data_IF_142390744819
#
_entry.id   IF_142390744819
#
_cell.length_a   1.000
_cell.length_b   1.000
_cell.length_c   1.000
_cell.angle_alpha   90.00
_cell.angle_beta   90.00
_cell.angle_gamma   90.00
#
_symmetry.space_group_name_H-M   'P 1'
#
loop_
_entity.id
_entity.type
_entity.pdbx_description
1 polymer ?
#
# COMPACT_ATOMS: atom_id res chain seq x y z
N UNK A 1 -10.86 -14.44 -15.43
CA UNK A 1 -9.37 -15.18 -14.80
C UNK A 1 -9.23 -14.53 -13.09
N UNK A 2 -9.32 -15.02 -12.14
CA UNK A 2 -9.04 -14.57 -10.95
C UNK A 2 -7.68 -14.69 -10.42
N UNK A 3 -6.87 -13.90 -10.13
CA UNK A 3 -6.12 -12.92 -9.95
C UNK A 3 -5.56 -14.15 -8.74
N UNK A 4 -4.16 -14.52 -8.60
CA UNK A 4 -3.67 -14.93 -7.70
C UNK A 4 -2.66 -13.65 -6.94
N UNK A 5 -3.26 -13.43 -5.73
CA UNK A 5 -2.87 -12.70 -4.59
C UNK A 5 -1.77 -13.61 -3.70
N UNK A 6 -0.82 -13.19 -3.80
CA UNK A 6 0.27 -13.24 -2.51
C UNK A 6 0.91 -12.21 -1.49
N UNK A 7 0.46 -12.29 0.16
CA UNK A 7 1.14 -11.32 0.81
C UNK A 7 2.91 -12.16 1.21
N UNK A 8 3.32 -11.80 0.59
CA UNK A 8 5.01 -12.25 1.23
C UNK A 8 5.30 -11.77 2.09
N UNK A 9 6.57 -12.43 2.81
CA UNK A 9 6.87 -12.52 3.92
C UNK A 9 8.08 -11.30 4.26
N UNK A 10 8.29 -10.45 3.16
CA UNK A 10 9.26 -9.15 2.11
C UNK A 10 8.28 -8.11 3.06
N UNK A 11 9.26 -7.72 4.59
CA UNK A 11 9.56 -6.33 4.85
C UNK A 11 9.90 -4.98 4.44
N UNK A 12 9.41 -4.33 4.04
CA UNK A 12 9.91 -3.30 3.78
C UNK A 12 10.24 -1.87 4.15
N UNK A 13 11.45 -1.06 5.05
CA UNK A 13 11.28 -0.12 5.94
C UNK A 13 10.98 1.07 5.04
N UNK A 14 9.95 1.85 5.58
CA UNK A 14 9.50 2.90 4.77
C UNK A 14 8.81 4.09 5.66
N UNK A 15 9.21 5.16 5.18
CA UNK A 15 8.34 6.38 5.99
C UNK A 15 7.34 6.88 5.30
N UNK A 16 6.30 7.08 6.04
CA UNK A 16 5.00 7.37 5.35
C UNK A 16 5.10 9.44 5.80
N UNK A 17 4.68 10.30 4.90
CA UNK A 17 4.10 11.55 4.81
C UNK A 17 2.91 11.79 5.34
N UNK A 18 3.00 12.21 6.73
CA UNK A 18 1.44 12.21 7.36
C UNK A 18 0.88 13.19 7.45
N UNK A 19 1.72 14.59 7.62
CA UNK A 19 1.13 15.60 7.53
C UNK A 19 1.64 16.87 6.82
N UNK A 20 1.09 17.97 6.81
CA UNK A 20 1.92 19.25 6.32
C UNK A 20 3.27 19.70 6.83
N UNK A 21 3.29 19.21 7.76
CA UNK A 21 4.78 19.18 8.52
C UNK A 21 6.23 18.63 8.17
N UNK A 22 6.01 17.55 7.28
CA UNK A 22 6.87 16.95 6.38
C UNK A 22 7.48 15.64 8.17
N UNK A 23 6.65 15.36 8.52
CA UNK A 23 6.95 14.55 9.64
C UNK A 23 6.60 12.87 9.21
N UNK A 24 8.07 12.22 8.75
CA UNK A 24 7.81 10.91 7.74
C UNK A 24 7.80 9.83 9.43
N UNK A 25 7.03 8.79 9.24
CA UNK A 25 6.24 7.82 10.26
C UNK A 25 7.29 6.34 9.87
N UNK A 26 7.96 6.06 10.65
CA UNK A 26 8.66 4.47 10.23
C UNK A 26 7.50 3.39 10.19
N UNK A 27 7.46 2.62 8.95
CA UNK A 27 6.80 1.58 9.14
C UNK A 27 7.41 0.82 8.39
N UNK A 28 6.71 -0.67 8.61
CA UNK A 28 6.76 -2.02 7.79
C UNK A 28 5.96 -2.11 7.08
N UNK A 29 6.10 -2.08 5.73
CA UNK A 29 5.24 -2.43 4.48
C UNK A 29 5.50 -4.27 4.40
N UNK A 30 4.45 -5.17 4.32
CA UNK A 30 4.78 -6.30 3.61
C UNK A 30 4.04 -6.58 2.26
N UNK A 31 5.02 -7.43 1.57
CA UNK A 31 4.52 -7.26 0.16
C UNK A 31 3.50 -7.83 -0.45
N UNK A 32 3.08 -7.44 -1.24
CA UNK A 32 2.18 -7.97 -1.73
C UNK A 32 2.22 -8.13 -3.27
N UNK A 33 1.86 -9.25 -3.96
CA UNK A 33 2.30 -9.39 -5.17
C UNK A 33 0.92 -10.20 -5.82
N UNK A 34 0.57 -9.81 -7.32
CA UNK A 34 -0.40 -10.07 -8.01
C UNK A 34 0.10 -10.17 -9.44
N UNK A 35 -0.43 -11.58 -9.58
CA UNK A 35 -0.03 -12.65 -11.17
C UNK A 35 0.30 -11.77 -11.83
N UNK A 36 -0.56 -11.08 -12.48
CA UNK A 36 -1.04 -9.87 -13.76
C UNK A 36 -0.18 -8.61 -13.63
N UNK A 37 0.37 -7.94 -12.65
CA UNK A 37 0.70 -6.86 -12.52
C UNK A 37 2.36 -7.09 -12.65
N UNK A 38 3.05 -7.91 -12.76
CA UNK A 38 4.27 -8.88 -13.02
C UNK A 38 5.41 -8.44 -11.90
N UNK A 39 6.42 -7.78 -12.50
CA UNK A 39 7.23 -7.17 -11.17
C UNK A 39 7.07 -6.04 -10.37
N UNK A 40 5.48 -5.42 -10.86
CA UNK A 40 5.03 -4.49 -10.00
C UNK A 40 5.04 -4.97 -8.55
N UNK A 41 5.66 -4.44 -7.44
CA UNK A 41 5.56 -4.62 -6.10
C UNK A 41 4.65 -3.47 -5.08
N UNK A 42 3.30 -4.09 -4.98
CA UNK A 42 2.54 -3.96 -3.79
C UNK A 42 2.98 -3.75 -2.75
N UNK A 43 2.65 -3.03 -1.45
CA UNK A 43 2.56 -3.11 0.05
C UNK A 43 1.47 -2.89 0.82
N UNK A 44 1.49 -3.56 2.06
CA UNK A 44 0.50 -3.31 3.07
C UNK A 44 1.37 -2.71 4.38
N UNK A 45 0.22 -1.61 5.08
CA UNK A 45 1.59 -0.84 6.07
C UNK A 45 0.36 -0.86 6.77
N UNK A 46 0.57 -1.62 8.20
CA UNK A 46 -0.13 -1.52 9.57
C UNK A 46 -0.36 -0.13 10.59
N UNK A 47 -0.36 0.69 11.06
CA UNK A 47 -0.45 1.71 11.62
C UNK A 47 -0.89 1.99 12.70
N UNK A 48 -0.32 1.85 14.02
CA UNK A 48 -1.38 2.28 15.07
C UNK A 48 -1.09 3.71 15.44
N UNK A 49 -2.19 4.55 15.59
CA UNK A 49 -2.64 5.68 15.62
C UNK A 49 -2.69 6.38 16.70
N UNK A 50 -3.67 5.67 17.64
CA UNK A 50 -4.48 5.94 18.51
C UNK A 50 -4.47 4.80 19.24
N UNK A 51 -4.38 4.98 20.94
CA UNK A 51 -4.70 3.86 21.38
C UNK A 51 -5.63 4.49 22.95
N UNK A 52 -6.40 4.26 22.87
CA UNK A 52 -7.48 3.86 23.97
C UNK A 52 -7.38 3.94 25.81
N UNK A 53 -7.82 4.55 26.10
CA UNK A 53 -7.63 4.02 27.46
C UNK A 53 -8.03 2.44 28.02
N UNK A 54 -9.05 2.09 27.28
CA UNK A 54 -10.00 0.62 27.28
C UNK A 54 -9.21 -0.31 26.21
N UNK A 55 -7.85 0.15 26.06
CA UNK A 55 -6.92 -0.56 24.92
C UNK A 55 -7.56 -0.89 23.81
N UNK A 56 -8.65 -0.31 23.68
CA UNK A 56 -9.11 -0.36 22.20
C UNK A 56 -8.32 0.63 21.53
N UNK A 57 -7.84 -0.01 20.13
CA UNK A 57 -6.42 0.81 19.15
C UNK A 57 -7.37 0.81 17.82
N UNK A 58 -6.66 1.77 17.94
CA UNK A 58 -7.37 3.02 16.18
C UNK A 58 -6.33 2.55 15.33
N UNK A 59 -6.12 1.57 14.49
CA UNK A 59 -5.18 1.02 13.41
C UNK A 59 -5.72 1.53 11.58
N UNK A 60 -4.71 1.92 11.19
CA UNK A 60 -4.63 2.70 9.58
C UNK A 60 -4.00 1.43 8.77
N UNK A 61 -4.42 1.04 7.80
CA UNK A 61 -4.09 -0.11 6.95
C UNK A 61 -3.90 0.60 6.05
N UNK A 62 -2.64 0.24 4.82
CA UNK A 62 -2.71 1.12 3.61
C UNK A 62 -2.37 0.00 3.01
N UNK A 63 -2.87 0.51 1.40
CA UNK A 63 -1.94 -0.24 0.44
C UNK A 63 -1.62 0.77 -0.44
N UNK A 64 -0.28 0.42 -0.97
CA UNK A 64 1.24 1.16 -1.52
C UNK A 64 1.49 0.23 -3.05
N UNK A 65 1.99 1.43 -3.84
CA UNK A 65 2.94 0.86 -5.00
C UNK A 65 4.19 1.25 -4.08
N UNK A 66 5.09 -0.14 -4.05
CA UNK A 66 6.55 -0.10 -3.02
C UNK A 66 7.18 0.50 -4.11
N UNK A 67 7.17 0.57 -5.40
CA UNK A 67 8.38 1.17 -6.51
C UNK A 67 8.03 2.55 -6.54
N UNK A 68 7.38 3.45 -6.46
CA UNK A 68 6.73 5.02 -6.14
C UNK A 68 6.44 5.27 -5.11
N UNK A 69 5.70 4.94 -4.00
CA UNK A 69 5.36 4.81 -2.98
C UNK A 69 4.05 5.95 -2.96
N UNK A 70 3.52 5.51 -3.79
CA UNK A 70 2.31 5.82 -4.20
C UNK A 70 1.31 5.34 -2.93
N UNK A 71 0.44 5.87 -2.36
CA UNK A 71 -1.29 5.33 -1.76
C UNK A 71 -2.25 5.05 -3.12
N UNK A 72 -2.50 3.81 -3.12
CA UNK A 72 -3.36 3.29 -3.66
C UNK A 72 -4.57 3.38 -3.02
N UNK A 73 -4.97 2.79 -1.77
CA UNK A 73 -5.78 2.72 -1.20
C UNK A 73 -5.99 2.42 0.74
N UNK A 74 -6.42 2.20 1.59
CA UNK A 74 -6.68 2.67 2.67
C UNK A 74 -7.73 2.38 3.43
N UNK A 75 -7.55 1.78 5.04
CA UNK A 75 -8.97 1.46 5.76
C UNK A 75 -8.49 1.89 7.51
N UNK A 76 -9.43 2.97 7.94
CA UNK A 76 -9.39 3.27 9.04
C UNK A 76 -9.86 2.27 10.19
N UNK A 77 -9.77 1.52 10.95
CA UNK A 77 -9.97 0.36 12.37
C UNK A 77 -9.90 1.16 12.88
N UNK A 78 -10.86 0.97 14.02
CA UNK A 78 -11.03 0.49 15.62
C UNK A 78 -10.96 -1.01 15.98
N UNK A 79 -10.01 -1.72 16.40
CA UNK A 79 -9.89 -2.75 17.28
C UNK A 79 -9.27 -3.24 18.81
N UNK A 80 -10.33 -4.16 19.44
CA UNK A 80 -9.12 -4.36 20.27
C UNK A 80 -8.25 -5.50 20.33
N UNK A 81 -7.41 -5.30 21.80
CA UNK A 81 -6.34 -6.29 21.36
C UNK A 81 -6.49 -7.55 21.14
N UNK A 82 -7.95 -8.15 21.76
CA UNK A 82 -7.81 -9.40 21.78
C UNK A 82 -8.47 -9.94 20.14
N UNK A 83 -7.93 -10.44 19.29
CA UNK A 83 -8.17 -10.91 17.92
C UNK A 83 -7.94 -10.00 17.42
N UNK A 84 -6.94 -9.30 17.62
CA UNK A 84 -6.08 -7.80 16.56
C UNK A 84 -5.54 -8.61 15.54
N UNK A 85 -4.48 -9.44 15.34
CA UNK A 85 -4.21 -10.17 14.28
C UNK A 85 -5.16 -10.92 13.19
N UNK A 86 -6.18 -11.36 13.97
CA UNK A 86 -6.90 -12.49 12.85
C UNK A 86 -7.73 -11.07 12.30
N UNK A 87 -7.83 -10.52 12.52
CA UNK A 87 -9.02 -9.25 12.00
C UNK A 87 -7.99 -8.46 10.88
N UNK A 88 -6.74 -8.27 11.46
CA UNK A 88 -6.19 -7.41 10.25
C UNK A 88 -5.90 -8.26 9.55
N UNK A 89 -5.88 -9.74 9.25
CA UNK A 89 -5.27 -10.51 8.88
C UNK A 89 -6.67 -10.08 8.10
N UNK A 90 -7.90 -10.59 7.88
CA UNK A 90 -9.06 -9.97 7.68
C UNK A 90 -9.00 -8.73 6.65
N UNK A 91 -9.06 -7.84 7.10
CA UNK A 91 -8.69 -6.78 6.68
C UNK A 91 -7.73 -6.05 5.59
N UNK A 92 -6.57 -6.58 5.57
CA UNK A 92 -5.87 -6.85 4.62
C UNK A 92 -5.99 -7.29 3.34
N UNK A 93 -6.54 -8.75 3.29
CA UNK A 93 -7.15 -9.98 2.34
C UNK A 93 -8.37 -9.10 1.98
N UNK A 94 -9.28 -8.39 2.79
CA UNK A 94 -10.32 -8.04 1.93
C UNK A 94 -10.25 -6.27 1.54
N UNK A 95 -8.74 -5.55 1.55
CA UNK A 95 -8.25 -4.40 1.00
C UNK A 95 -7.50 -4.72 0.08
N UNK A 96 -7.18 -6.15 0.01
CA UNK A 96 -6.75 -6.09 -1.62
C UNK A 96 -7.42 -6.74 -2.31
N UNK A 97 -8.49 -7.34 -2.03
CA UNK A 97 -9.50 -8.13 -2.97
C UNK A 97 -10.39 -7.02 -3.74
N UNK A 98 -10.99 -5.77 -2.57
CA UNK A 98 -11.10 -4.91 -2.91
C UNK A 98 -11.11 -3.83 -4.05
N UNK A 99 -9.47 -3.68 -4.20
CA UNK A 99 -8.18 -2.86 -4.58
C UNK A 99 -8.51 -3.58 -6.26
N UNK A 100 -8.19 -4.71 -6.07
CA UNK A 100 -8.40 -5.53 -7.54
C UNK A 100 -9.30 -5.54 -7.72
N UNK A 101 -10.68 -5.77 -7.55
CA UNK A 101 -11.91 -6.07 -8.00
C UNK A 101 -12.58 -4.51 -8.80
N UNK A 102 -12.01 -3.78 -7.85
CA UNK A 102 -11.93 -1.89 -8.93
C UNK A 102 -11.52 -2.01 -10.03
N UNK A 103 -10.64 -2.14 -10.13
CA UNK A 103 -9.38 -2.43 -10.85
C UNK A 103 -9.68 -3.11 -12.61
N UNK A 104 -10.47 -4.26 -12.07
CA UNK A 104 -10.66 -5.48 -13.11
C UNK A 104 -12.36 -4.52 -13.51
N UNK A 105 -13.10 -3.91 -13.05
CA UNK A 105 -14.27 -3.12 -13.18
C UNK A 105 -13.88 -2.18 -14.12
N UNK A 106 -12.78 -1.10 -13.84
CA UNK A 106 -12.02 -0.49 -14.40
C UNK A 106 -11.79 -0.50 -15.31
N UNK A 107 -11.13 -1.40 -16.16
CA UNK A 107 -10.32 -2.15 -17.07
C UNK A 107 -11.77 -2.32 -17.99
N UNK A 108 -12.33 -3.13 -17.69
CA UNK A 108 -13.36 -3.34 -18.26
C UNK A 108 -14.54 -2.09 -18.80
N UNK A 109 -14.91 -1.37 -17.96
CA UNK A 109 -15.26 0.07 -18.50
C UNK A 109 -14.87 0.94 -19.06
N UNK A 110 -13.69 0.92 -18.98
CA UNK A 110 -12.16 2.07 -20.22
C UNK A 110 -11.49 0.82 -21.59
N UNK A 111 -12.40 -0.24 -21.57
CA UNK A 111 -12.01 -0.85 -22.81
C UNK A 111 -10.25 -1.49 -22.78
N UNK A 112 -9.79 -1.24 -21.69
CA UNK A 112 -8.44 -1.52 -20.82
C UNK A 112 -8.15 -2.51 -20.04
N UNK A 113 -6.73 -2.76 -20.53
CA UNK A 113 -6.36 -4.08 -19.28
C UNK A 113 -5.96 -3.50 -17.98
N UNK A 114 -6.67 -4.44 -16.77
CA UNK A 114 -6.24 -3.97 -15.40
C UNK A 114 -4.82 -3.51 -15.14
N UNK A 115 -3.87 -4.45 -16.19
CA UNK A 115 -2.50 -3.40 -15.88
C UNK A 115 -2.35 -2.38 -16.11
N UNK A 116 -3.27 -1.95 -17.42
CA UNK A 116 -3.10 -0.38 -17.86
C UNK A 116 -3.75 0.47 -16.87
N UNK A 117 -4.99 0.14 -16.47
CA UNK A 117 -5.55 0.96 -15.36
C UNK A 117 -4.66 1.22 -14.47
N UNK A 118 -4.22 0.21 -13.70
CA UNK A 118 -2.85 0.25 -12.93
C UNK A 118 -1.89 1.85 -12.86
N UNK A 119 -1.52 1.37 -14.37
CA UNK A 119 -0.10 2.37 -14.87
C UNK A 119 -1.00 3.57 -14.76
N UNK A 120 -2.12 3.90 -15.48
CA UNK A 120 -2.85 5.35 -15.54
C UNK A 120 -2.76 5.59 -14.14
N UNK A 121 -3.33 4.96 -13.19
CA UNK A 121 -3.68 5.51 -11.91
C UNK A 121 -2.04 6.15 -10.98
N UNK A 122 -1.40 5.16 -11.09
CA UNK A 122 -0.21 6.04 -10.88
C UNK A 122 0.63 7.13 -11.88
N UNK A 123 0.32 7.30 -13.50
CA UNK A 123 0.61 8.21 -13.57
C UNK A 123 -0.01 9.62 -13.70
N UNK A 124 -1.35 9.38 -13.13
CA UNK A 124 -2.40 10.33 -13.47
C UNK A 124 -2.30 11.30 -11.44
N UNK A 125 -1.58 10.13 -10.91
CA UNK A 125 -1.51 10.64 -9.64
C UNK A 125 -0.22 11.39 -9.51
N UNK A 126 0.49 11.46 -10.22
CA UNK A 126 1.88 11.97 -10.73
C UNK A 126 1.77 13.53 -11.49
N UNK A 127 0.75 13.30 -12.04
CA UNK A 127 -0.10 14.91 -12.94
C UNK A 127 -0.80 15.51 -12.11
N UNK A 128 -1.52 15.38 -11.21
CA UNK A 128 -1.93 15.92 -10.03
C UNK A 128 -1.18 16.65 -8.80
N UNK A 129 -0.07 16.35 -8.70
CA UNK A 129 0.78 16.77 -7.89
C UNK A 129 1.57 18.16 -7.95
N UNK A 130 1.70 19.33 -6.89
CA UNK A 130 1.54 20.21 -6.97
C UNK A 130 3.12 20.55 -7.51
N UNK A 131 3.76 21.30 -8.02
CA UNK A 131 5.47 21.72 -9.00
C UNK A 131 6.54 21.47 -7.43
N UNK A 132 6.21 21.90 -6.27
CA UNK A 132 7.33 21.35 -5.21
C UNK A 132 6.65 20.01 -4.83
N UNK A 133 7.18 19.10 -5.06
CA UNK A 133 7.16 17.48 -4.96
C UNK A 133 7.06 17.68 -3.47
N UNK A 134 6.13 16.93 -2.55
CA UNK A 134 6.31 16.05 -1.28
C UNK A 134 7.24 14.79 -1.70
N UNK A 135 8.60 15.04 -1.60
CA UNK A 135 9.47 13.64 -2.10
C UNK A 135 9.08 12.25 -2.15
N UNK A 136 7.93 11.89 -1.25
CA UNK A 136 7.00 10.98 -1.63
C UNK A 136 5.87 10.88 -0.27
N UNK A 137 4.88 10.12 -0.49
CA UNK A 137 3.99 9.73 0.31
C UNK A 137 4.49 8.35 1.01
N UNK A 138 5.62 7.73 0.78
CA UNK A 138 6.05 6.35 1.09
C UNK A 138 7.61 6.70 0.43
N UNK A 139 8.38 6.62 1.65
CA UNK A 139 9.88 6.62 1.44
C UNK A 139 10.61 5.23 1.52
N UNK A 140 10.99 4.43 1.05
CA UNK A 140 11.44 3.37 1.51
C UNK A 140 12.69 3.85 1.96
N UNK A 141 13.70 3.20 2.90
CA UNK A 141 14.52 3.43 3.35
C UNK A 141 15.91 2.78 2.50
N UNK A 142 16.59 3.69 1.89
CA UNK A 142 17.69 3.49 1.34
C UNK A 142 19.01 2.21 2.14
N UNK A 143 18.52 2.27 3.02
CA UNK A 143 19.86 1.13 3.92
C UNK A 143 18.78 -0.32 4.08
N UNK A 144 17.91 -0.38 3.45
CA UNK A 144 16.51 -1.38 3.85
C UNK A 144 17.66 -2.79 2.74
N UNK A 145 17.88 -3.84 3.17
CA UNK A 145 18.37 -4.72 2.26
C UNK A 145 17.55 -5.36 1.01
N UNK A 146 15.98 -5.29 1.22
CA UNK A 146 15.13 -5.33 0.21
C UNK A 146 15.09 -4.26 -0.78
N UNK A 147 15.37 -2.87 -0.46
CA UNK A 147 15.36 -1.77 -1.47
C UNK A 147 16.50 -2.24 -2.64
N UNK A 148 17.91 -2.65 -2.74
CA UNK A 148 18.50 -2.90 -3.49
C UNK A 148 18.14 -3.88 -4.88
N UNK A 149 16.73 -4.63 -4.19
CA UNK A 149 16.20 -5.60 -5.00
C UNK A 149 14.95 -5.33 -6.24
N UNK A 150 14.89 -3.95 -5.19
CA UNK A 150 14.07 -2.90 -6.60
C UNK A 150 14.87 -2.20 -7.67
N UNK A 151 15.75 -1.46 -7.07
CA UNK A 151 16.59 -1.26 -7.52
C UNK A 151 17.26 -1.75 -9.45
N UNK A 152 17.29 -3.24 -8.65
CA UNK A 152 17.94 -3.98 -9.74
C UNK A 152 16.66 -4.99 -10.62
N UNK A 153 15.94 -4.54 -10.85
CA UNK A 153 14.47 -5.48 -11.47
C UNK A 153 13.71 -4.59 -11.70
N UNK A 154 13.61 -3.34 -11.84
CA UNK A 154 12.43 -2.26 -11.75
C UNK A 154 12.25 -2.17 -13.61
#
# INVERSE_FOLDING_TARGET
MRPIIHVGEYIYLSHIWVNEETKYTPMVLASVEISWLGNRKLGIAEILREEMPDGKLNILVLLADVQTGILLDGVELWIKPEGKYERLRQVREELIADYVANLVLLAQTSNSSPKVVYQTSVEDFYKKMPEKRPATVIQINSDDPMADKLSKHG
#
